data_IF_108350287873
#
_entry.id   IF_108350287873
#
_cell.length_a   1.000
_cell.length_b   1.000
_cell.length_c   1.000
_cell.angle_alpha   90.00
_cell.angle_beta   90.00
_cell.angle_gamma   90.00
#
_symmetry.space_group_name_H-M   'P 1'
#
loop_
_entity.id
_entity.type
_entity.pdbx_description
1 polymer ?
#
# COMPACT_ATOMS: atom_id res chain seq x y z
N UNK A 1 11.14 -21.43 -1.98
CA UNK A 1 11.50 -20.12 -1.78
C UNK A 1 12.68 -19.70 -2.30
N UNK A 2 13.37 -18.31 -2.81
CA UNK A 2 14.53 -18.09 -2.97
C UNK A 2 15.36 -16.71 -2.51
N UNK A 3 15.54 -16.99 -1.03
CA UNK A 3 15.16 -15.94 -0.60
C UNK A 3 16.68 -15.25 -0.30
N UNK A 4 17.64 -16.00 -1.54
CA UNK A 4 18.93 -15.78 -2.10
C UNK A 4 18.83 -14.73 -3.09
N UNK A 5 17.71 -14.92 -3.73
CA UNK A 5 17.62 -14.19 -4.65
C UNK A 5 16.52 -13.14 -4.59
N UNK A 6 15.29 -13.40 -3.87
CA UNK A 6 13.91 -12.56 -3.40
C UNK A 6 14.07 -11.90 -2.04
N UNK A 7 14.65 -10.52 -1.78
CA UNK A 7 14.98 -9.96 -0.95
C UNK A 7 13.80 -8.55 -0.55
N UNK A 8 13.49 -7.72 -1.57
CA UNK A 8 12.74 -6.80 -1.52
C UNK A 8 11.35 -7.26 -2.57
N UNK A 9 10.41 -7.20 -1.81
CA UNK A 9 8.76 -7.23 -2.50
C UNK A 9 8.25 -6.12 -2.75
N UNK A 10 7.56 -5.81 -3.37
CA UNK A 10 6.62 -4.68 -3.66
C UNK A 10 5.04 -5.57 -3.80
N UNK A 11 3.98 -5.08 -3.23
CA UNK A 11 2.71 -5.50 -3.29
C UNK A 11 2.05 -4.15 -3.27
N UNK A 12 1.51 -3.99 -4.80
CA UNK A 12 0.67 -3.24 -5.09
C UNK A 12 -1.07 -3.66 -5.00
N UNK A 13 -1.78 -3.05 -3.90
CA UNK A 13 -3.38 -3.70 -4.13
C UNK A 13 -4.48 -2.40 -4.25
N UNK A 14 -4.98 -2.91 -5.47
CA UNK A 14 -5.69 -1.89 -5.95
C UNK A 14 -7.13 -2.24 -5.63
N UNK A 15 -7.29 -3.09 -5.00
CA UNK A 15 -8.82 -3.62 -4.26
C UNK A 15 -9.61 -2.64 -3.99
N UNK A 16 -10.95 -2.13 -3.48
CA UNK A 16 -11.81 -1.42 -3.35
C UNK A 16 -11.76 -0.93 -1.83
N UNK A 17 -11.21 -2.20 -0.95
CA UNK A 17 -11.14 -2.23 0.10
C UNK A 17 -9.56 -2.10 0.29
N UNK A 18 -9.63 -1.61 1.82
CA UNK A 18 -8.13 -1.83 2.00
C UNK A 18 -7.42 -3.17 2.57
N UNK A 19 -6.89 -3.51 2.50
CA UNK A 19 -6.08 -4.71 2.44
C UNK A 19 -5.45 -4.79 3.93
N UNK A 20 -6.43 -4.80 5.06
CA UNK A 20 -5.89 -4.64 6.31
C UNK A 20 -4.86 -5.83 6.43
N UNK A 21 -5.43 -7.05 5.96
CA UNK A 21 -4.76 -8.37 6.79
C UNK A 21 -3.21 -8.07 5.79
N UNK A 22 -3.08 -7.77 4.79
CA UNK A 22 -1.74 -7.90 4.23
C UNK A 22 -0.82 -6.56 5.05
N UNK A 23 -1.46 -5.48 5.53
CA UNK A 23 -1.25 -4.08 6.00
C UNK A 23 -0.59 -5.00 7.31
N UNK A 24 -1.24 -5.25 8.28
CA UNK A 24 -0.93 -5.98 9.55
C UNK A 24 0.49 -7.28 9.57
N UNK A 25 0.16 -7.98 8.25
CA UNK A 25 1.26 -8.98 8.26
C UNK A 25 2.69 -8.71 7.87
N UNK A 26 2.83 -7.33 7.47
CA UNK A 26 3.90 -6.90 7.40
C UNK A 26 4.05 -5.70 8.22
N UNK A 27 3.43 -5.25 8.42
CA UNK A 27 3.32 -3.82 9.40
C UNK A 27 5.17 -3.39 9.82
N UNK A 28 6.02 -4.29 10.63
CA UNK A 28 7.30 -3.74 11.10
C UNK A 28 8.27 -4.77 9.89
N UNK A 29 7.74 -4.68 8.64
CA UNK A 29 8.84 -5.41 7.96
C UNK A 29 9.25 -4.45 6.81
N UNK A 30 11.04 -3.76 7.16
CA UNK A 30 11.40 -3.55 6.02
C UNK A 30 11.58 -3.58 4.70
N UNK A 31 11.43 -4.85 4.54
CA UNK A 31 11.57 -5.94 2.96
C UNK A 31 10.36 -6.02 2.14
N UNK A 32 9.52 -5.75 2.89
CA UNK A 32 8.14 -5.70 1.69
C UNK A 32 7.06 -4.08 1.87
N UNK A 33 7.35 -3.66 0.56
CA UNK A 33 6.64 -2.45 0.71
C UNK A 33 5.34 -2.69 0.26
N UNK A 34 4.17 -2.46 0.97
CA UNK A 34 2.79 -2.60 0.85
C UNK A 34 2.16 -0.89 0.53
N UNK A 35 1.74 -1.16 -0.55
CA UNK A 35 0.91 0.26 -1.53
C UNK A 35 -0.81 -0.18 -1.45
N UNK A 36 -0.81 0.04 -0.99
CA UNK A 36 -2.76 0.08 -0.93
C UNK A 36 -3.57 1.35 -1.46
N UNK A 37 -4.20 1.51 -2.46
CA UNK A 37 -5.28 1.95 -3.63
C UNK A 37 -6.26 1.83 -3.19
N UNK A 38 -7.15 3.02 -1.76
CA UNK A 38 -8.55 2.13 -1.43
C UNK A 38 -9.74 2.83 -1.39
N UNK A 39 -10.66 2.84 -1.19
CA UNK A 39 -11.74 3.68 -0.93
C UNK A 39 -11.75 3.94 0.71
N UNK A 40 -12.20 4.88 0.72
CA UNK A 40 -12.22 5.21 2.41
C UNK A 40 -13.43 6.41 2.49
N UNK A 41 -14.31 5.82 3.67
CA UNK A 41 -15.09 7.25 3.94
C UNK A 41 -14.62 8.33 5.26
N UNK A 42 -14.81 9.29 5.23
CA UNK A 42 -14.53 9.85 6.22
C UNK A 42 -15.12 9.39 7.91
N UNK A 43 -15.99 8.94 8.03
CA UNK A 43 -16.70 8.37 9.29
C UNK A 43 -16.36 7.02 8.96
N UNK A 44 -15.45 5.88 8.43
CA UNK A 44 -14.93 4.96 8.71
C UNK A 44 -16.13 4.01 8.01
N UNK A 45 -17.13 4.09 7.29
CA UNK A 45 -18.53 3.51 7.39
C UNK A 45 -18.60 2.64 6.06
N UNK A 46 -17.20 2.78 5.47
CA UNK A 46 -16.89 1.83 4.46
C UNK A 46 -15.70 0.54 4.55
N UNK A 47 -16.21 -0.79 4.39
CA UNK A 47 -15.36 -1.67 5.05
C UNK A 47 -14.28 -1.66 4.56
N UNK A 48 -12.83 -1.54 5.47
CA UNK A 48 -12.78 -2.33 7.11
C UNK A 48 -12.87 -0.83 7.82
N UNK A 49 -12.76 0.30 7.05
CA UNK A 49 -12.74 1.69 8.11
C UNK A 49 -11.18 1.81 8.70
N UNK A 50 -10.30 1.21 7.91
CA UNK A 50 -8.77 1.77 8.18
C UNK A 50 -8.22 1.53 6.94
N UNK A 51 -6.87 1.85 7.05
CA UNK A 51 -6.08 1.96 5.79
C UNK A 51 -5.79 3.65 5.52
N UNK A 52 -5.84 4.59 6.77
CA UNK A 52 -5.67 5.92 7.00
C UNK A 52 -4.10 6.07 6.20
N UNK A 53 -3.90 7.41 5.88
CA UNK A 53 -2.67 8.34 5.29
C UNK A 53 -1.93 8.02 6.45
N UNK A 54 -2.21 8.12 7.62
CA UNK A 54 -1.22 8.49 8.47
C UNK A 54 -0.49 6.81 9.24
N UNK A 55 -1.54 5.89 8.51
CA UNK A 55 -0.75 4.41 9.17
C UNK A 55 0.10 4.01 7.90
N UNK A 56 1.58 4.03 8.57
CA UNK A 56 2.54 4.07 8.03
C UNK A 56 3.85 2.88 8.45
N UNK A 57 2.84 2.18 9.03
CA UNK A 57 3.38 0.80 9.65
C UNK A 57 5.02 1.13 10.89
N UNK A 58 5.72 0.70 11.45
CA UNK A 58 5.71 0.69 12.45
C UNK A 58 7.61 -0.16 12.78
N UNK A 59 8.13 0.89 13.63
CA UNK A 59 9.89 -0.13 14.01
C UNK A 59 10.62 0.28 12.75
N UNK A 60 11.24 -0.79 12.16
CA UNK A 60 11.98 -0.92 10.92
C UNK A 60 10.89 -0.79 9.71
N UNK A 61 9.77 -1.29 9.80
CA UNK A 61 8.72 -1.01 8.86
C UNK A 61 8.23 0.11 8.36
N UNK A 62 8.79 1.25 9.26
CA UNK A 62 8.11 2.45 9.45
C UNK A 62 8.47 3.06 7.94
N UNK A 63 7.36 3.53 6.79
CA UNK A 63 7.46 4.27 5.65
C UNK A 63 7.52 3.07 4.81
N UNK A 64 7.32 1.69 5.05
CA UNK A 64 7.11 0.81 4.03
C UNK A 64 5.65 0.28 3.99
N UNK A 65 4.47 0.82 4.81
CA UNK A 65 3.07 1.11 4.31
C UNK A 65 2.81 2.29 3.87
N UNK A 66 1.94 2.41 2.12
CA UNK A 66 1.64 3.29 1.88
C UNK A 66 0.58 3.18 1.71
N UNK A 67 -0.15 3.66 2.40
CA UNK A 67 -2.07 4.29 2.26
C UNK A 67 -2.76 5.35 1.41
N UNK A 68 -3.68 4.79 0.36
CA UNK A 68 -3.72 6.15 -0.66
C UNK A 68 -5.29 6.14 -0.52
N UNK A 69 -6.11 6.44 0.67
CA UNK A 69 -7.44 6.73 0.76
C UNK A 69 -8.21 7.40 -0.30
N UNK A 70 -9.04 7.04 -0.88
CA UNK A 70 -10.04 7.61 -2.29
C UNK A 70 -10.92 7.36 -1.89
N UNK A 71 -12.02 9.06 -2.51
CA UNK A 71 -13.23 8.87 -2.12
C UNK A 71 -14.20 7.81 -3.01
N UNK A 72 -15.43 7.76 -2.47
CA UNK A 72 -16.32 6.96 -3.37
C UNK A 72 -16.41 7.85 -4.79
N UNK A 73 -16.25 6.32 -5.84
CA UNK A 73 -16.55 6.82 -7.31
C UNK A 73 -15.65 7.23 -7.92
N UNK A 74 -14.23 7.14 -7.09
CA UNK A 74 -13.19 6.92 -8.14
C UNK A 74 -13.44 6.42 -9.26
N UNK A 75 -12.44 6.60 -10.33
CA UNK A 75 -12.31 5.74 -11.58
C UNK A 75 -10.99 5.97 -12.13
N UNK A 76 -10.88 5.72 -13.02
CA UNK A 76 -9.53 5.23 -13.95
C UNK A 76 -8.30 6.43 -13.72
N UNK A 77 -9.14 7.58 -14.01
CA UNK A 77 -8.32 8.82 -14.07
C UNK A 77 -7.38 8.68 -12.52
N UNK A 78 -8.27 8.99 -11.56
CA UNK A 78 -7.82 8.98 -10.14
C UNK A 78 -6.46 7.78 -9.99
N UNK A 79 -6.90 6.07 -10.59
CA UNK A 79 -6.26 5.29 -10.05
C UNK A 79 -4.78 5.28 -10.85
N UNK A 80 -4.55 6.29 -12.33
CA UNK A 80 -3.63 6.91 -12.92
C UNK A 80 -2.69 7.28 -12.48
N UNK A 81 -3.28 8.13 -11.76
CA UNK A 81 -2.91 9.55 -10.98
C UNK A 81 -1.26 8.34 -9.22
N UNK A 82 -2.69 7.62 -9.60
CA UNK A 82 -2.20 6.26 -7.85
C UNK A 82 -0.76 6.10 -8.66
N UNK A 83 -1.26 5.34 -9.72
CA UNK A 83 -0.35 4.86 -10.52
C UNK A 83 1.42 5.70 -10.23
N UNK A 84 0.90 6.99 -10.89
CA UNK A 84 2.21 7.78 -11.66
C UNK A 84 2.94 8.73 -10.33
N UNK A 85 2.17 9.07 -9.68
CA UNK A 85 2.61 9.80 -8.27
C UNK A 85 2.98 9.07 -7.05
N UNK A 86 2.55 8.13 -7.15
CA UNK A 86 2.46 6.98 -5.52
C UNK A 86 3.82 6.03 -6.25
N UNK A 87 3.01 5.23 -6.59
CA UNK A 87 3.27 3.70 -7.23
C UNK A 87 4.75 3.56 -7.46
N UNK A 88 4.59 4.32 -9.12
CA UNK A 88 6.03 4.36 -9.74
C UNK A 88 7.23 5.11 -9.10
N UNK A 89 7.06 5.87 -8.39
CA UNK A 89 8.27 6.66 -7.70
C UNK A 89 8.65 5.62 -6.39
N UNK A 90 7.88 5.56 -5.52
CA UNK A 90 7.75 4.53 -4.23
C UNK A 90 8.50 3.04 -4.44
N UNK A 91 7.99 2.19 -5.78
CA UNK A 91 8.46 1.33 -6.15
C UNK A 91 9.98 1.42 -6.98
N UNK A 92 10.25 2.84 -7.68
CA UNK A 92 11.95 3.18 -7.92
C UNK A 92 12.48 3.47 -6.94
N UNK A 93 12.18 3.99 -5.86
CA UNK A 93 12.58 4.42 -4.45
C UNK A 93 13.35 2.82 -3.50
N UNK A 94 11.89 1.71 -3.84
CA UNK A 94 12.29 0.72 -3.16
C UNK A 94 13.41 0.04 -3.66
N UNK A 95 13.28 -0.50 -5.11
CA UNK A 95 13.89 -1.45 -5.67
C UNK A 95 13.10 -2.43 -6.00
N UNK A 96 11.82 -3.26 -5.34
CA UNK A 96 11.78 -4.62 -5.79
C UNK A 96 12.15 -5.41 -6.53
N UNK A 97 12.98 -6.36 -5.79
CA UNK A 97 13.19 -7.59 -6.75
C UNK A 97 12.09 -9.03 -7.29
N UNK A 98 10.83 -8.38 -6.79
CA UNK A 98 9.37 -8.94 -7.23
C UNK A 98 8.49 -8.08 -7.53
N UNK A 99 7.39 -7.63 -7.67
CA UNK A 99 6.31 -7.48 -7.62
C UNK A 99 4.99 -8.04 -7.72
#
# INVERSE_FOLDING_TARGET
>A
AHPEQVRRVLIFDWDVHHGQGTQEIFWSDPNVLYISAHRIDEDGSFYPGSGSAAEVGEGCGQGYTVNVPLPAGYGDACLWAVCAEVVLPAARRFRPDII
#
